data_IF_253279236812
#
_entry.id   IF_253279236812
#
_cell.length_a   1.000
_cell.length_b   1.000
_cell.length_c   1.000
_cell.angle_alpha   90.00
_cell.angle_beta   90.00
_cell.angle_gamma   90.00
#
_symmetry.space_group_name_H-M   'P 1'
#
loop_
_entity.id
_entity.type
_entity.pdbx_description
1 polymer ?
#
# COMPACT_ATOMS: atom_id res chain seq x y z
N UNK A 1 56.21 12.25 17.33
CA UNK A 1 55.60 11.92 16.03
C UNK A 1 54.66 11.09 15.64
N UNK A 2 53.40 11.32 16.00
CA UNK A 2 52.17 10.50 15.80
C UNK A 2 52.48 9.14 15.41
N UNK A 3 52.15 8.06 15.57
CA UNK A 3 52.29 6.95 14.68
C UNK A 3 51.98 6.83 13.40
N UNK A 4 51.78 5.86 12.45
CA UNK A 4 51.07 5.79 11.08
C UNK A 4 49.63 4.94 11.41
N UNK A 5 49.74 4.51 12.63
CA UNK A 5 48.85 3.41 12.41
C UNK A 5 47.39 4.42 12.90
N UNK A 6 47.71 5.66 14.03
CA UNK A 6 46.87 6.83 14.46
C UNK A 6 46.33 7.38 14.25
N UNK A 7 47.34 7.89 13.11
CA UNK A 7 47.08 9.07 11.74
C UNK A 7 45.97 8.15 10.83
N UNK A 8 45.83 6.89 10.60
CA UNK A 8 44.75 6.46 9.50
C UNK A 8 43.32 6.01 10.37
N UNK A 9 43.87 5.70 11.53
CA UNK A 9 42.59 5.56 12.45
C UNK A 9 41.66 7.27 12.23
N UNK A 10 42.01 7.93 13.26
CA UNK A 10 41.40 9.10 12.67
C UNK A 10 41.13 9.99 11.43
N UNK A 11 41.82 9.67 10.35
CA UNK A 11 41.49 9.95 9.18
C UNK A 11 40.06 9.33 8.94
N UNK A 12 39.68 8.30 9.23
CA UNK A 12 38.22 7.26 9.05
C UNK A 12 37.56 7.95 9.57
N UNK A 13 38.05 8.49 11.08
CA UNK A 13 36.40 8.92 11.99
C UNK A 13 36.32 9.96 11.39
N UNK A 14 37.28 11.11 10.86
CA UNK A 14 37.08 12.19 10.41
C UNK A 14 35.54 11.91 8.89
N UNK A 15 36.63 10.89 8.27
CA UNK A 15 35.65 10.71 6.90
C UNK A 15 34.21 10.68 7.35
N UNK A 16 33.92 9.83 8.13
CA UNK A 16 32.66 8.89 8.78
C UNK A 16 31.59 10.64 8.99
N UNK A 17 32.37 10.85 9.84
CA UNK A 17 31.25 12.15 10.42
C UNK A 17 31.36 13.16 9.35
N UNK A 18 32.23 13.25 8.17
CA UNK A 18 32.09 14.46 7.04
C UNK A 18 30.90 13.72 6.45
N UNK A 19 30.69 12.50 6.17
CA UNK A 19 29.87 12.11 5.08
C UNK A 19 28.33 11.42 5.88
N UNK A 20 28.20 11.97 7.42
CA UNK A 20 27.02 11.63 8.09
C UNK A 20 26.20 13.01 7.98
N UNK A 21 27.19 14.00 8.26
CA UNK A 21 27.29 15.46 8.27
C UNK A 21 26.29 15.85 6.99
N UNK A 22 27.33 15.36 5.93
CA UNK A 22 26.18 15.64 4.50
C UNK A 22 25.38 14.70 4.00
N UNK A 23 25.40 13.75 4.77
CA UNK A 23 23.88 13.21 4.40
C UNK A 23 22.87 13.43 5.11
N UNK A 24 22.98 14.11 6.03
CA UNK A 24 22.06 14.93 7.45
C UNK A 24 21.56 16.22 6.50
N UNK A 25 22.40 16.94 5.72
CA UNK A 25 22.22 18.03 5.23
C UNK A 25 21.52 17.88 3.91
N UNK A 26 21.87 16.76 3.31
CA UNK A 26 21.29 16.52 2.00
C UNK A 26 19.44 15.95 2.63
N UNK A 27 19.60 14.96 3.23
CA UNK A 27 18.34 14.71 3.52
C UNK A 27 17.42 16.40 3.98
N UNK A 28 17.77 16.71 4.62
CA UNK A 28 16.86 18.57 5.08
C UNK A 28 16.87 19.21 4.21
N UNK A 29 17.92 19.24 3.04
CA UNK A 29 17.42 20.14 1.69
C UNK A 29 16.48 19.46 0.69
N UNK A 30 16.64 17.75 0.74
CA UNK A 30 15.54 16.98 -0.03
C UNK A 30 14.00 16.86 0.65
N UNK A 31 13.95 17.16 2.15
CA UNK A 31 12.79 17.66 2.81
C UNK A 31 12.00 19.18 2.85
N UNK A 32 12.74 20.25 2.25
CA UNK A 32 12.58 21.36 1.90
C UNK A 32 11.88 21.57 0.68
N UNK A 33 12.03 20.45 -0.42
CA UNK A 33 11.44 20.50 -1.60
C UNK A 33 10.17 20.02 -1.98
N UNK A 34 9.79 18.55 -0.97
CA UNK A 34 8.58 18.43 -1.45
C UNK A 34 7.40 19.11 -0.30
N UNK A 35 7.48 20.04 0.24
CA UNK A 35 6.55 20.29 1.44
C UNK A 35 6.41 22.29 0.62
N UNK A 36 6.41 22.57 -0.44
CA UNK A 36 5.81 23.65 -1.08
C UNK A 36 5.17 24.00 -2.52
N UNK A 37 4.84 22.70 -3.25
CA UNK A 37 4.19 22.81 -3.95
C UNK A 37 2.39 22.90 -4.09
N UNK A 38 1.81 23.06 -2.55
CA UNK A 38 0.17 23.18 -2.37
C UNK A 38 0.10 24.21 -2.40
N UNK A 39 0.89 25.21 -1.80
CA UNK A 39 0.61 26.48 -0.64
C UNK A 39 0.21 27.92 -1.58
N UNK A 40 0.36 27.76 -3.09
CA UNK A 40 -0.10 28.53 -3.81
C UNK A 40 -1.46 28.57 -4.57
N UNK A 41 -2.60 27.85 -4.58
CA UNK A 41 -4.17 27.33 -4.92
C UNK A 41 -5.00 28.18 -4.11
N UNK A 42 -4.67 28.21 -2.76
CA UNK A 42 -5.78 28.31 -1.96
C UNK A 42 -5.87 30.10 -1.06
N UNK A 43 -4.80 31.20 -2.09
CA UNK A 43 -5.08 32.42 -1.32
C UNK A 43 -5.71 33.39 -2.58
N UNK A 44 -6.16 32.70 -3.41
CA UNK A 44 -7.18 33.37 -4.10
C UNK A 44 -9.12 33.58 -4.32
N UNK A 45 -9.25 32.76 -3.62
CA UNK A 45 -10.97 32.45 -3.65
C UNK A 45 -11.17 32.91 -2.24
N UNK A 46 -11.05 33.23 -1.09
CA UNK A 46 -11.04 33.80 0.48
C UNK A 46 -11.34 35.31 0.41
N UNK A 47 -12.46 35.86 -0.64
CA UNK A 47 -13.22 37.34 0.15
C UNK A 47 -14.59 36.79 -0.43
N UNK A 48 -15.65 37.12 0.91
CA UNK A 48 -17.00 37.15 0.85
C UNK A 48 -18.05 36.19 1.26
N UNK A 49 -18.48 36.30 2.19
CA UNK A 49 -18.73 37.07 3.39
C UNK A 49 -19.04 36.43 4.69
N UNK A 50 -19.18 36.62 5.71
CA UNK A 50 -19.42 37.59 6.69
C UNK A 50 -20.48 36.23 7.46
N UNK A 51 -20.60 35.66 8.47
CA UNK A 51 -20.35 36.25 10.12
C UNK A 51 -20.90 35.44 11.35
N UNK A 52 -20.35 34.94 12.00
CA UNK A 52 -20.68 34.23 13.28
C UNK A 52 -20.12 32.82 13.78
N UNK A 53 -19.16 33.27 14.49
CA UNK A 53 -18.39 31.90 15.71
C UNK A 53 -19.37 32.42 16.92
N UNK A 54 -19.94 31.47 17.76
CA UNK A 54 -18.85 30.54 18.54
C UNK A 54 -19.63 29.28 18.69
N UNK A 55 -18.57 27.64 19.43
CA UNK A 55 -17.72 28.07 20.01
C UNK A 55 -17.10 26.05 19.91
N UNK A 56 -15.73 26.26 20.44
CA UNK A 56 -15.06 25.33 19.96
C UNK A 56 -15.65 23.44 20.20
N UNK A 57 -16.02 22.64 19.11
CA UNK A 57 -16.52 21.63 19.06
C UNK A 57 -15.38 20.93 18.38
N UNK A 58 -14.89 19.95 19.08
CA UNK A 58 -13.68 18.70 18.82
C UNK A 58 -13.90 18.38 17.60
N UNK A 59 -12.76 18.09 17.03
CA UNK A 59 -12.57 17.46 15.75
C UNK A 59 -13.58 16.46 14.83
N UNK A 60 -13.81 16.38 13.60
CA UNK A 60 -15.00 15.73 13.43
C UNK A 60 -14.87 14.05 12.86
N UNK A 61 -15.18 13.26 14.11
CA UNK A 61 -15.26 11.86 13.82
C UNK A 61 -15.76 11.57 12.38
N UNK A 62 -15.02 10.89 11.70
CA UNK A 62 -15.79 10.23 10.11
C UNK A 62 -16.71 10.87 10.48
N UNK A 63 -17.23 10.92 9.20
CA UNK A 63 -18.83 11.19 8.41
C UNK A 63 -19.81 9.49 8.63
N UNK A 64 -20.69 9.50 8.89
CA UNK A 64 -21.23 8.07 8.94
C UNK A 64 -21.43 7.40 7.16
N UNK A 65 -20.36 6.42 6.91
CA UNK A 65 -20.69 5.80 5.50
C UNK A 65 -22.31 5.19 5.94
N UNK A 66 -22.85 5.48 4.31
CA UNK A 66 -24.21 4.86 4.27
C UNK A 66 -24.29 3.39 4.71
N UNK A 67 -25.59 2.84 5.13
CA UNK A 67 -25.97 1.87 5.48
C UNK A 67 -25.59 0.52 4.60
N UNK A 68 -24.41 -0.11 5.29
CA UNK A 68 -23.68 -1.33 4.58
C UNK A 68 -24.57 -2.14 4.33
N UNK A 69 -25.09 -3.11 3.07
CA UNK A 69 -25.80 -3.96 2.69
C UNK A 69 -24.93 -5.01 3.54
N UNK A 70 -23.83 -5.17 3.51
CA UNK A 70 -23.14 -6.40 4.51
C UNK A 70 -22.41 -5.93 5.26
N UNK A 71 -23.11 -5.94 6.63
CA UNK A 71 -22.12 -5.25 7.92
C UNK A 71 -21.13 -6.62 8.50
N UNK A 72 -21.63 -8.16 8.26
CA UNK A 72 -21.04 -8.90 8.65
C UNK A 72 -19.75 -9.19 7.85
N UNK A 73 -20.11 -9.13 6.27
CA UNK A 73 -18.75 -9.56 5.28
C UNK A 73 -17.71 -8.33 5.16
N UNK A 74 -18.06 -7.33 5.64
CA UNK A 74 -17.36 -6.06 5.85
C UNK A 74 -16.16 -5.88 7.27
N UNK A 75 -17.17 -6.97 8.37
CA UNK A 75 -16.13 -7.11 9.16
C UNK A 75 -15.07 -8.62 8.88
N UNK A 76 -15.77 -9.19 8.21
CA UNK A 76 -14.42 -10.18 7.87
C UNK A 76 -13.80 -10.11 6.64
N UNK A 77 -13.94 -8.92 5.43
CA UNK A 77 -12.88 -8.45 4.60
C UNK A 77 -11.87 -7.42 5.49
N UNK A 78 -12.95 -6.78 6.52
CA UNK A 78 -11.83 -5.90 6.94
C UNK A 78 -10.66 -6.53 8.00
N UNK A 79 -10.91 -7.88 9.02
CA UNK A 79 -10.45 -8.78 9.36
C UNK A 79 -9.13 -9.18 8.52
N UNK A 80 -9.00 -9.43 7.23
CA UNK A 80 -8.32 -10.26 6.11
C UNK A 80 -7.47 -8.72 6.00
N UNK A 81 -7.72 -7.34 5.74
CA UNK A 81 -7.30 -6.61 5.09
C UNK A 81 -6.50 -6.10 6.36
N UNK A 82 -6.47 -6.29 7.40
CA UNK A 82 -6.04 -5.46 8.18
C UNK A 82 -4.70 -6.28 9.15
N UNK A 83 -5.02 -7.58 8.56
CA UNK A 83 -4.05 -8.94 9.41
C UNK A 83 -3.08 -8.86 8.15
N UNK A 84 -3.35 -8.65 6.74
CA UNK A 84 -2.59 -9.06 5.55
C UNK A 84 -2.73 -7.78 4.79
N UNK A 85 -1.26 -7.59 4.01
CA UNK A 85 -1.24 -6.88 3.13
C UNK A 85 -1.59 -7.00 1.84
N UNK A 86 -2.00 -8.53 1.39
CA UNK A 86 -2.15 -8.82 0.20
C UNK A 86 -2.71 -9.69 0.13
N UNK A 87 -4.00 -9.40 -0.46
CA UNK A 87 -5.24 -10.85 0.02
C UNK A 87 -5.92 -10.95 -1.69
N UNK A 88 -5.43 -12.33 -2.20
CA UNK A 88 -6.29 -13.04 -3.34
C UNK A 88 -7.76 -13.84 -2.76
N UNK A 89 -8.76 -12.73 -3.53
CA UNK A 89 -10.26 -13.15 -3.32
C UNK A 89 -9.94 -14.03 -4.85
N UNK A 90 -10.38 -15.68 -4.05
CA UNK A 90 -10.52 -16.94 -4.74
C UNK A 90 -11.73 -17.28 -4.61
N UNK A 91 -12.05 -18.52 -6.18
CA UNK A 91 -12.57 -19.61 -6.32
C UNK A 91 -11.33 -20.45 -6.11
N UNK A 92 -11.72 -21.95 -5.68
CA UNK A 92 -10.90 -23.02 -5.82
C UNK A 92 -10.46 -23.60 -7.15
N UNK A 93 -11.98 -23.90 -7.55
CA UNK A 93 -12.28 -24.65 -8.94
C UNK A 93 -11.82 -23.44 -9.89
N UNK A 94 -11.36 -22.18 -10.14
CA UNK A 94 -11.28 -21.10 -11.24
C UNK A 94 -10.32 -21.19 -11.69
N UNK A 95 -10.30 -21.32 -13.13
CA UNK A 95 -8.92 -21.19 -13.75
C UNK A 95 -8.16 -19.90 -13.85
N UNK A 96 -8.86 -18.27 -14.09
CA UNK A 96 -8.56 -17.37 -13.49
C UNK A 96 -7.33 -17.24 -12.40
N UNK A 97 -7.89 -18.18 -11.09
CA UNK A 97 -7.79 -17.75 -9.76
C UNK A 97 -6.18 -18.56 -9.34
N UNK A 98 -6.26 -19.95 -10.51
CA UNK A 98 -5.45 -20.78 -10.59
C UNK A 98 -3.74 -19.97 -11.21
N UNK A 99 -4.19 -19.37 -12.21
CA UNK A 99 -3.40 -18.82 -13.09
C UNK A 99 -2.29 -17.30 -12.40
N UNK A 100 -3.76 -16.32 -11.73
CA UNK A 100 -3.18 -15.20 -10.90
C UNK A 100 -2.14 -15.86 -9.25
N UNK A 101 -2.74 -17.15 -9.00
CA UNK A 101 -1.72 -17.80 -7.76
C UNK A 101 -0.72 -18.09 -8.19
N UNK A 102 -0.52 -18.63 -9.11
CA UNK A 102 0.89 -19.29 -9.73
C UNK A 102 1.91 -17.99 -9.74
N UNK A 103 1.58 -16.71 -10.53
CA UNK A 103 1.70 -15.62 -10.51
C UNK A 103 2.65 -15.10 -9.48
N UNK A 104 1.57 -15.02 -8.27
CA UNK A 104 2.16 -14.30 -7.46
C UNK A 104 2.94 -15.40 -6.08
N UNK A 105 2.25 -16.64 -5.87
CA UNK A 105 2.78 -17.34 -5.28
C UNK A 105 4.04 -18.19 -5.97
N UNK A 106 4.47 -18.75 -6.43
CA UNK A 106 5.11 -19.51 -7.50
C UNK A 106 5.84 -18.46 -7.79
N UNK A 107 5.91 -17.56 -9.42
CA UNK A 107 6.93 -16.90 -10.15
C UNK A 107 7.26 -15.54 -8.98
N UNK A 108 7.07 -14.94 -8.33
CA UNK A 108 7.21 -13.65 -6.99
C UNK A 108 7.44 -14.62 -5.85
N UNK A 109 9.04 -14.05 -5.14
CA UNK A 109 8.43 -14.00 -3.69
C UNK A 109 8.44 -12.85 -2.86
N UNK A 110 7.39 -12.85 -2.35
CA UNK A 110 6.44 -11.67 -1.58
C UNK A 110 6.78 -11.85 -0.10
N UNK A 111 7.40 -10.63 0.66
CA UNK A 111 7.26 -10.82 2.08
C UNK A 111 6.78 -9.34 2.75
N UNK A 112 5.61 -9.98 3.13
CA UNK A 112 4.56 -10.88 4.11
C UNK A 112 4.05 -11.46 2.71
N UNK A 113 4.28 -12.64 2.81
CA UNK A 113 3.13 -13.68 1.95
C UNK A 113 1.87 -13.19 1.38
N UNK A 114 1.21 -13.12 0.08
CA UNK A 114 0.07 -13.21 -0.31
C UNK A 114 -1.02 -14.39 0.48
N UNK A 115 -2.07 -13.50 0.77
CA UNK A 115 -3.04 -14.35 1.67
C UNK A 115 -4.25 -14.90 0.75
N UNK A 116 -4.51 -15.83 0.63
CA UNK A 116 -5.38 -16.59 0.26
C UNK A 116 -6.90 -16.89 0.67
N UNK A 117 -8.02 -16.25 -0.02
CA UNK A 117 -9.63 -16.38 0.77
C UNK A 117 -10.26 -17.00 -0.47
N UNK A 118 -10.21 -18.27 -0.30
CA UNK A 118 -11.20 -19.03 -1.29
C UNK A 118 -12.66 -18.93 -0.57
N UNK A 119 -13.71 -17.90 -1.74
CA UNK A 119 -15.11 -18.07 -1.41
C UNK A 119 -15.74 -18.62 -1.08
N UNK A 120 -15.61 -19.68 -2.29
CA UNK A 120 -16.70 -20.60 -2.21
C UNK A 120 -17.05 -21.85 -1.61
N UNK A 121 -15.79 -22.02 -0.73
CA UNK A 121 -15.47 -22.40 0.67
C UNK A 121 -16.40 -21.92 2.03
N UNK A 122 -16.87 -21.16 1.64
CA UNK A 122 -16.98 -20.20 3.46
C UNK A 122 -18.46 -20.17 2.83
N UNK A 123 -19.77 -20.35 3.93
CA UNK A 123 -20.97 -19.84 4.06
C UNK A 123 -21.37 -18.65 3.37
N UNK A 124 -21.09 -17.40 3.98
CA UNK A 124 -21.31 -16.09 3.51
C UNK A 124 -20.58 -15.72 1.85
N UNK A 125 -20.60 -16.11 0.61
CA UNK A 125 -19.95 -16.17 -0.23
C UNK A 125 -20.66 -14.97 -1.23
N UNK A 126 -21.88 -15.06 -1.12
CA UNK A 126 -22.69 -14.15 -1.97
C UNK A 126 -22.42 -13.06 -0.86
N UNK A 127 -22.03 -12.72 0.21
CA UNK A 127 -22.11 -11.14 0.93
C UNK A 127 -20.57 -10.70 0.65
N UNK A 128 -19.96 -11.93 0.84
CA UNK A 128 -18.37 -11.52 0.42
C UNK A 128 -18.36 -11.17 -0.62
N UNK A 129 -18.69 -11.46 -1.81
CA UNK A 129 -18.94 -11.04 -3.31
C UNK A 129 -19.47 -9.32 -2.76
N UNK A 130 -20.61 -9.65 -3.25
CA UNK A 130 -21.69 -8.16 -2.64
C UNK A 130 -20.58 -7.14 -2.34
N UNK A 131 -20.02 -7.26 -0.96
CA UNK A 131 -18.97 -6.37 -0.24
C UNK A 131 -17.81 -6.02 -1.00
N UNK A 132 -17.22 -7.16 -1.65
CA UNK A 132 -16.02 -6.47 -2.83
C UNK A 132 -16.28 -6.00 -3.63
N UNK A 133 -17.62 -6.07 -4.30
CA UNK A 133 -18.00 -5.48 -5.53
C UNK A 133 -18.07 -4.10 -4.96
N UNK A 134 -19.00 -3.63 -4.15
CA UNK A 134 -18.93 -2.89 -3.05
C UNK A 134 -17.64 -1.70 -3.44
N UNK A 135 -16.71 -2.28 -2.48
CA UNK A 135 -15.99 -1.94 -2.39
C UNK A 135 -14.59 -1.88 -3.14
N UNK A 136 -14.28 -2.19 -4.33
CA UNK A 136 -13.72 -2.69 -5.21
C UNK A 136 -13.92 -2.14 -6.60
N UNK A 137 -14.91 -1.95 -7.06
CA UNK A 137 -15.86 -2.46 -8.12
C UNK A 137 -16.13 -3.31 -8.91
N UNK A 138 -15.42 -4.67 -8.32
CA UNK A 138 -14.97 -6.00 -9.04
C UNK A 138 -15.38 -6.88 -8.02
N UNK A 139 -16.86 -7.45 -8.87
CA UNK A 139 -17.73 -8.42 -8.11
C UNK A 139 -17.14 -10.15 -8.73
N UNK A 140 -15.69 -10.26 -9.50
CA UNK A 140 -15.16 -11.29 -10.03
C UNK A 140 -14.50 -11.79 -9.46
N UNK A 141 -13.76 -13.08 -10.02
CA UNK A 141 -12.40 -13.77 -8.89
C UNK A 141 -11.68 -13.87 -10.14
N UNK A 142 -10.48 -14.07 -10.07
CA UNK A 142 -9.87 -13.63 -8.71
C UNK A 142 -9.93 -12.45 -8.57
N UNK A 143 -9.85 -11.36 -7.49
CA UNK A 143 -9.92 -10.21 -6.69
C UNK A 143 -8.59 -9.68 -6.38
N UNK A 144 -7.42 -9.45 -6.36
CA UNK A 144 -6.25 -8.99 -5.91
C UNK A 144 -6.10 -7.62 -5.20
N UNK A 145 -6.27 -7.27 -3.78
CA UNK A 145 -6.20 -6.69 -3.15
C UNK A 145 -4.93 -6.47 -2.58
N UNK A 146 -4.33 -5.29 -2.30
CA UNK A 146 -3.07 -4.85 -1.90
C UNK A 146 -3.11 -3.30 -0.81
N UNK A 147 -3.16 -3.58 0.44
CA UNK A 147 -3.61 -2.32 1.67
C UNK A 147 -4.49 -1.90 1.03
N UNK A 148 -6.07 -2.77 0.94
CA UNK A 148 -6.95 -2.28 0.52
C UNK A 148 -7.56 -2.00 -0.69
N UNK A 149 -6.66 -1.53 -1.59
CA UNK A 149 -6.56 -1.46 -3.08
C UNK A 149 -6.76 -2.44 -4.02
N UNK A 150 -7.82 -2.64 -4.63
CA UNK A 150 -7.49 -3.83 -6.13
C UNK A 150 -6.90 -2.98 -6.93
N UNK A 151 -5.53 -4.03 -7.47
CA UNK A 151 -5.12 -4.19 -8.41
C UNK A 151 -5.32 -5.08 -9.27
N UNK A 152 -6.43 -5.71 -9.66
CA UNK A 152 -7.22 -6.53 -10.74
C UNK A 152 -7.64 -7.61 -10.48
N UNK A 153 -7.63 -8.18 -11.59
CA UNK A 153 -7.99 -9.54 -11.69
C UNK A 153 -6.74 -10.62 -12.51
N UNK A 154 -6.78 -12.03 -12.85
CA UNK A 154 -6.25 -12.54 -13.64
C UNK A 154 -5.00 -12.18 -14.73
N UNK A 155 -5.74 -11.32 -15.67
CA UNK A 155 -5.37 -10.80 -16.57
C UNK A 155 -4.46 -8.91 -16.96
N UNK A 156 -4.59 -8.47 -15.51
CA UNK A 156 -4.21 -7.64 -15.04
C UNK A 156 -2.92 -7.80 -13.96
N UNK A 157 -2.98 -8.97 -13.38
CA UNK A 157 -1.48 -9.77 -12.79
C UNK A 157 -0.80 -10.31 -13.58
N UNK A 158 -1.15 -11.13 -14.73
CA UNK A 158 -0.54 -11.50 -16.07
C UNK A 158 0.22 -10.13 -16.55
N UNK A 159 -0.47 -9.64 -17.46
CA UNK A 159 0.01 -8.38 -17.92
C UNK A 159 1.16 -7.59 -17.37
N UNK A 160 1.17 -7.31 -15.97
CA UNK A 160 1.81 -6.41 -15.12
C UNK A 160 3.22 -7.68 -14.86
N UNK A 161 2.96 -8.99 -14.55
CA UNK A 161 3.95 -9.75 -14.56
C UNK A 161 5.00 -9.97 -15.85
N UNK A 162 4.62 -9.92 -17.29
CA UNK A 162 5.05 -9.71 -18.47
C UNK A 162 5.17 -8.13 -18.75
N UNK A 163 5.06 -7.40 -18.03
CA UNK A 163 5.15 -5.92 -18.51
C UNK A 163 6.25 -5.67 -17.43
N UNK A 164 6.83 -6.31 -16.34
CA UNK A 164 7.57 -6.39 -15.39
C UNK A 164 7.62 -5.30 -14.24
N UNK A 165 5.91 -4.91 -14.39
CA UNK A 165 5.64 -3.81 -13.72
C UNK A 165 4.78 -4.07 -11.89
N UNK A 166 4.61 -5.05 -12.02
CA UNK A 166 3.72 -6.16 -10.90
C UNK A 166 4.44 -5.51 -9.86
N UNK A 167 6.18 -6.14 -9.53
CA UNK A 167 6.54 -5.29 -8.27
C UNK A 167 6.51 -4.13 -7.85
N UNK A 168 6.77 -3.24 -8.85
CA UNK A 168 6.42 -1.84 -8.69
C UNK A 168 5.16 -1.17 -8.18
N UNK A 169 4.16 -1.75 -8.66
CA UNK A 169 2.67 -1.91 -8.09
C UNK A 169 2.25 -2.34 -6.93
N UNK A 170 2.65 -3.64 -6.01
CA UNK A 170 2.61 -4.11 -5.03
C UNK A 170 3.72 -2.85 -3.96
N UNK A 171 4.71 -2.71 -4.05
CA UNK A 171 5.66 -1.60 -3.82
C UNK A 171 4.55 -0.73 -3.58
N UNK A 172 4.29 0.05 -4.27
CA UNK A 172 3.50 1.30 -4.48
C UNK A 172 2.12 1.63 -3.72
N UNK A 173 1.33 0.32 -3.49
CA UNK A 173 -0.09 0.30 -2.94
C UNK A 173 0.44 -0.16 -1.36
N UNK A 174 1.74 -1.37 -1.06
CA UNK A 174 1.91 -1.94 0.05
C UNK A 174 2.82 -1.01 0.92
N UNK A 175 3.60 -0.23 0.13
CA UNK A 175 4.46 0.75 0.98
C UNK A 175 5.32 0.16 2.20
N UNK A 176 5.30 0.44 3.33
CA UNK A 176 6.21 -0.49 4.33
C UNK A 176 5.74 -1.43 4.72
N UNK A 177 5.18 -1.99 4.58
CA UNK A 177 4.13 -3.16 4.90
C UNK A 177 4.40 -4.73 3.76
N UNK A 178 5.28 -4.04 2.78
CA UNK A 178 5.76 -5.14 1.80
C UNK A 178 7.23 -4.66 1.80
N UNK A 179 7.93 -6.05 2.93
CA UNK A 179 9.32 -5.83 2.59
C UNK A 179 10.07 -5.78 1.83
N UNK A 180 9.86 -7.03 0.88
CA UNK A 180 10.46 -7.55 0.08
C UNK A 180 9.53 -8.35 -1.18
N UNK A 181 9.81 -8.21 -2.54
CA UNK A 181 8.98 -8.63 -3.63
C UNK A 181 10.18 -8.92 -4.86
N UNK A 182 10.37 -10.06 -5.44
CA UNK A 182 11.62 -10.39 -6.02
C UNK A 182 10.60 -11.42 -7.06
N UNK A 183 11.47 -11.51 -8.17
CA UNK A 183 10.64 -12.14 -9.60
C UNK A 183 11.74 -13.68 -8.67
N UNK A 184 11.40 -14.94 -9.07
CA UNK A 184 11.65 -16.55 -8.75
C UNK A 184 11.90 -16.90 -10.01
N UNK A 185 10.85 -16.39 -11.26
CA UNK A 185 11.38 -17.50 -12.78
C UNK A 185 10.80 -16.56 -13.62
N UNK A 186 11.62 -16.15 -14.42
CA UNK A 186 11.42 -15.70 -15.46
C UNK A 186 10.85 -15.80 -16.50
#
# INVERSE_FOLDING_TARGET
MPSPRRTKALLLALFSILAISLFMTYRSHNDASVGRKHLEQLKTFSSRSTSTVPEAEPAPAAAPEPPTAFPAAKVEIDKFLDAHTIVIFSKSYCPYCKRAKAVLLEQYKIIPPPFVVELDLRPDMADMQGRLKEMTGRGTVPNIVVAGTSIGGCDDIEKMATEKTLADTIRRHGGDKVKQVFVLKE
#
